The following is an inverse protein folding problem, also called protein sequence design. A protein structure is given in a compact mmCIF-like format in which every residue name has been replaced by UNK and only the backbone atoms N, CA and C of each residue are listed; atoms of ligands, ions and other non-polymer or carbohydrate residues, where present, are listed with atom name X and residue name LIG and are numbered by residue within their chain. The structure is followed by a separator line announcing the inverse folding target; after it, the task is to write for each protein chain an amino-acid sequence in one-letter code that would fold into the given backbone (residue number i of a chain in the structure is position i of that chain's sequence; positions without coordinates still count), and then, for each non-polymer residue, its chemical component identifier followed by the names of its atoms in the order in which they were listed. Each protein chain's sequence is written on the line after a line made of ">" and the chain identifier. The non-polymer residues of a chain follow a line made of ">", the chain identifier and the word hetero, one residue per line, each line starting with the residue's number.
data_IF_016258243277
#
_entry.id   IF_016258243277
#
_cell.length_a   1.000
_cell.length_b   1.000
_cell.length_c   1.000
_cell.angle_alpha   90.00
_cell.angle_beta   90.00
_cell.angle_gamma   90.00
#
_symmetry.space_group_name_H-M   'P 1'
#
loop_
_entity.id
_entity.type
_entity.pdbx_description
1 polymer ?
#
# COMPACT_ATOMS: atom_id res chain seq x y z
N UNK A 1 28.19 -19.34 -53.86
CA UNK A 1 27.05 -18.67 -55.36
C UNK A 1 25.78 -17.88 -54.75
N UNK A 2 26.16 -16.35 -54.60
CA UNK A 2 25.35 -15.29 -54.86
C UNK A 2 23.95 -14.86 -54.16
N UNK A 3 24.20 -13.55 -53.38
CA UNK A 3 23.93 -12.40 -53.54
C UNK A 3 22.55 -12.24 -53.83
N UNK A 4 22.06 -11.47 -52.82
CA UNK A 4 22.02 -9.88 -52.56
C UNK A 4 20.71 -9.63 -51.88
N UNK A 5 20.81 -8.88 -51.32
CA UNK A 5 20.21 -6.88 -50.80
C UNK A 5 21.24 -6.53 -49.75
N UNK A 6 21.71 -5.61 -50.55
CA UNK A 6 22.13 -4.11 -49.64
C UNK A 6 21.21 -3.04 -49.81
N UNK A 7 20.83 -1.81 -49.16
CA UNK A 7 20.02 -0.85 -49.69
C UNK A 7 20.17 0.02 -48.16
N UNK A 8 21.18 0.74 -47.86
CA UNK A 8 21.18 1.61 -47.22
C UNK A 8 21.71 3.01 -47.58
N UNK A 9 20.85 3.89 -47.91
CA UNK A 9 20.82 5.24 -49.32
C UNK A 9 20.90 6.04 -47.43
N UNK A 10 22.04 6.64 -47.58
CA UNK A 10 22.92 8.16 -46.84
C UNK A 10 22.19 9.21 -47.62
N UNK A 11 22.13 10.73 -47.30
CA UNK A 11 22.74 11.66 -46.00
C UNK A 11 21.89 12.75 -46.05
N UNK A 12 22.12 13.59 -44.84
CA UNK A 12 22.37 15.22 -44.69
C UNK A 12 22.36 15.86 -43.57
N UNK A 13 22.92 16.61 -43.70
CA UNK A 13 23.34 17.22 -42.25
C UNK A 13 23.22 19.37 -42.94
N UNK A 14 22.83 19.80 -42.09
CA UNK A 14 22.98 21.31 -41.49
C UNK A 14 22.19 22.22 -42.15
N UNK A 15 21.11 23.20 -41.44
CA UNK A 15 21.50 24.73 -42.00
C UNK A 15 20.57 25.39 -40.55
N UNK A 16 21.95 26.59 -40.17
CA UNK A 16 21.79 27.85 -39.12
C UNK A 16 21.13 28.78 -39.33
N UNK A 17 21.25 29.92 -39.15
CA UNK A 17 20.47 31.34 -39.36
C UNK A 17 19.19 31.90 -39.52
N UNK A 18 18.31 32.34 -39.19
CA UNK A 18 18.81 33.62 -38.31
C UNK A 18 17.53 34.43 -38.00
N UNK A 19 16.71 35.26 -36.86
CA UNK A 19 16.80 36.48 -36.78
C UNK A 19 16.64 36.65 -35.86
N UNK A 20 17.37 38.21 -35.57
CA UNK A 20 17.72 39.25 -34.18
C UNK A 20 16.68 40.54 -33.93
N UNK A 21 16.87 40.80 -32.72
CA UNK A 21 16.35 42.68 -32.53
C UNK A 21 14.60 42.56 -32.27
N UNK A 22 14.28 43.56 -31.48
CA UNK A 22 14.58 44.27 -30.72
C UNK A 22 13.24 45.02 -30.07
N UNK A 23 13.51 45.11 -28.94
CA UNK A 23 13.77 46.46 -28.60
C UNK A 23 12.70 46.37 -26.98
N UNK A 24 12.85 46.85 -25.99
CA UNK A 24 13.75 48.28 -25.51
C UNK A 24 12.89 49.08 -24.84
N UNK A 25 12.79 49.23 -23.47
CA UNK A 25 12.13 50.54 -22.89
C UNK A 25 10.55 50.33 -22.52
N UNK A 26 9.97 50.57 -21.33
CA UNK A 26 10.27 52.02 -20.63
C UNK A 26 9.76 51.45 -19.19
N UNK A 27 10.79 51.83 -18.06
CA UNK A 27 9.98 52.24 -16.38
C UNK A 27 8.68 53.22 -16.73
N UNK A 28 8.10 53.36 -16.07
CA UNK A 28 7.01 54.08 -15.63
C UNK A 28 6.45 54.03 -14.20
N UNK A 29 7.40 54.53 -13.32
CA UNK A 29 6.48 54.91 -11.97
C UNK A 29 5.51 55.59 -12.43
N UNK A 30 4.23 55.45 -11.73
CA UNK A 30 3.35 56.56 -11.81
C UNK A 30 2.74 56.60 -10.09
N UNK A 31 3.48 57.70 -9.26
CA UNK A 31 3.33 58.15 -8.41
C UNK A 31 1.90 59.12 -8.56
N UNK A 32 0.39 58.51 -7.48
CA UNK A 32 -0.31 59.48 -7.51
C UNK A 32 -0.39 60.10 -6.23
N UNK A 33 -1.05 60.78 -5.21
CA UNK A 33 -0.83 61.17 -4.28
C UNK A 33 -2.47 61.45 -3.73
N UNK A 34 -2.45 61.34 -2.58
CA UNK A 34 -3.95 62.17 -1.65
C UNK A 34 -4.82 61.30 -1.15
N UNK A 35 -4.77 60.88 -0.01
CA UNK A 35 -5.28 60.03 1.09
C UNK A 35 -6.70 60.61 1.08
N UNK A 36 -7.36 59.21 1.37
CA UNK A 36 -8.62 59.12 2.20
C UNK A 36 -8.40 57.96 3.07
N UNK A 37 -9.07 58.13 4.23
CA UNK A 37 -8.49 57.07 5.23
C UNK A 37 -9.94 56.13 4.75
N UNK A 38 -9.72 54.90 4.96
CA UNK A 38 -11.26 54.00 4.73
C UNK A 38 -10.64 52.53 5.63
N UNK A 39 -11.29 52.88 6.88
CA UNK A 39 -10.79 51.82 8.01
C UNK A 39 -10.85 50.39 7.54
N UNK A 40 -10.90 49.38 8.66
CA UNK A 40 -11.08 47.98 8.83
C UNK A 40 -10.84 47.25 7.71
N UNK A 41 -9.83 46.24 7.58
CA UNK A 41 -9.89 45.32 8.80
C UNK A 41 -8.21 44.35 8.59
N UNK A 42 -7.63 44.37 9.30
CA UNK A 42 -6.41 43.78 9.75
C UNK A 42 -7.17 42.42 9.49
N UNK A 43 -7.03 41.72 8.68
CA UNK A 43 -7.11 40.41 8.49
C UNK A 43 -5.77 39.78 8.39
N UNK A 44 -5.02 39.87 9.78
CA UNK A 44 -4.39 38.75 10.19
C UNK A 44 -4.32 37.47 9.51
N UNK A 45 -4.32 37.04 7.86
CA UNK A 45 -4.42 35.90 7.39
C UNK A 45 -2.91 35.11 8.18
N UNK A 46 -3.51 34.75 9.60
CA UNK A 46 -3.37 33.26 10.39
C UNK A 46 -3.17 32.02 9.39
N UNK A 47 -2.68 31.88 8.97
CA UNK A 47 -2.61 30.86 7.54
C UNK A 47 -2.57 29.85 8.91
N UNK A 48 -3.26 28.58 9.07
CA UNK A 48 -3.20 27.36 9.98
C UNK A 48 -2.05 26.39 8.73
N UNK A 49 -0.81 26.68 8.97
CA UNK A 49 0.07 25.79 8.80
C UNK A 49 -0.35 24.87 9.64
N UNK A 50 -0.87 23.64 8.95
CA UNK A 50 -1.20 22.30 9.06
C UNK A 50 -2.36 21.89 7.87
N UNK A 51 -1.65 22.23 6.40
CA UNK A 51 -2.43 21.17 5.38
C UNK A 51 -1.27 19.93 5.19
N UNK A 52 -1.53 19.22 6.28
CA UNK A 52 -1.33 17.64 6.22
C UNK A 52 -2.34 17.03 5.26
N UNK A 53 -1.74 16.98 4.11
CA UNK A 53 -2.35 16.22 3.19
C UNK A 53 -1.90 14.66 3.30
N UNK A 54 -2.40 14.36 5.03
CA UNK A 54 -2.52 12.63 5.20
C UNK A 54 -3.33 12.25 4.69
N UNK A 55 -3.37 12.07 3.02
CA UNK A 55 -4.27 10.85 2.18
C UNK A 55 -3.53 9.91 2.79
N UNK A 56 -3.98 9.13 4.57
CA UNK A 56 -3.98 8.03 5.17
C UNK A 56 -4.18 7.01 4.01
N UNK A 57 -3.10 6.32 3.51
CA UNK A 57 -3.54 5.06 2.69
C UNK A 57 -4.35 3.84 3.30
N UNK A 58 -5.76 4.12 2.66
CA UNK A 58 -6.83 3.51 3.78
C UNK A 58 -7.50 2.36 2.34
N UNK A 59 -6.92 1.40 2.94
CA UNK A 59 -7.41 0.12 2.35
C UNK A 59 -8.55 -0.39 3.03
N UNK A 60 -9.19 -0.90 2.66
CA UNK A 60 -10.54 -1.90 3.53
C UNK A 60 -10.20 -3.67 3.57
N UNK A 61 -10.97 -4.30 4.47
CA UNK A 61 -10.92 -5.71 4.56
C UNK A 61 -11.87 -6.05 3.47
N UNK A 62 -11.62 -6.95 2.90
CA UNK A 62 -12.38 -7.62 1.38
C UNK A 62 -12.79 -8.73 1.93
N UNK A 63 -12.41 -9.74 2.95
CA UNK A 63 -12.70 -11.18 3.83
C UNK A 63 -11.65 -11.47 4.78
N UNK A 64 -12.44 -12.02 5.60
CA UNK A 64 -11.60 -12.79 6.69
C UNK A 64 -11.82 -14.55 6.89
N UNK A 65 -10.71 -15.20 6.52
CA UNK A 65 -10.24 -16.46 6.80
C UNK A 65 -9.44 -16.97 8.38
N UNK A 66 -10.27 -17.97 8.76
CA UNK A 66 -10.23 -18.82 10.13
C UNK A 66 -10.20 -20.67 9.92
N UNK A 67 -8.89 -20.67 10.32
CA UNK A 67 -8.66 -22.18 10.22
C UNK A 67 -8.79 -22.23 11.72
N UNK A 68 -9.10 -23.65 12.38
CA UNK A 68 -9.46 -24.10 14.24
C UNK A 68 -8.44 -24.59 14.43
N UNK A 69 -7.30 -25.28 12.93
CA UNK A 69 -6.28 -26.86 12.98
C UNK A 69 -5.66 -26.14 12.35
N UNK A 70 -4.23 -26.20 12.57
CA UNK A 70 -3.08 -26.51 11.73
C UNK A 70 -2.97 -27.78 10.31
N UNK A 71 -3.15 -27.20 8.69
CA UNK A 71 -3.20 -28.05 8.08
C UNK A 71 -4.48 -28.35 7.46
N UNK A 72 -5.46 -27.82 8.30
CA UNK A 72 -6.94 -27.48 7.86
C UNK A 72 -7.07 -26.20 6.57
N UNK A 73 -8.10 -26.06 5.61
CA UNK A 73 -8.05 -24.91 5.07
C UNK A 73 -9.34 -24.40 5.54
N UNK A 74 -8.43 -22.78 5.56
CA UNK A 74 -9.65 -21.83 6.41
C UNK A 74 -11.10 -21.52 5.69
N UNK A 75 -12.03 -21.63 6.40
CA UNK A 75 -13.21 -20.89 6.31
C UNK A 75 -13.83 -19.17 6.05
N UNK A 76 -14.21 -18.44 5.98
CA UNK A 76 -14.76 -17.47 5.36
C UNK A 76 -15.33 -17.09 6.75
N UNK A 77 -15.30 -15.95 7.38
CA UNK A 77 -15.82 -15.18 8.47
C UNK A 77 -16.51 -13.34 7.89
N UNK A 78 -17.55 -13.26 8.38
CA UNK A 78 -18.17 -11.96 8.30
C UNK A 78 -17.10 -10.92 9.44
N UNK A 79 -16.95 -11.72 10.31
CA UNK A 79 -16.29 -11.13 11.77
C UNK A 79 -15.67 -11.58 12.48
N UNK A 80 -14.68 -11.32 12.88
CA UNK A 80 -13.66 -12.21 13.68
C UNK A 80 -12.88 -11.26 14.56
N UNK A 81 -12.70 -11.84 15.78
CA UNK A 81 -12.36 -11.15 17.14
C UNK A 81 -11.15 -11.31 17.53
N UNK A 82 -10.31 -10.32 17.81
CA UNK A 82 -8.68 -10.52 18.29
C UNK A 82 -8.59 -9.80 18.86
N UNK A 83 -7.42 -10.79 20.12
CA UNK A 83 -7.13 -10.52 21.11
C UNK A 83 -5.38 -9.72 20.98
N UNK A 84 -5.48 -8.94 21.72
CA UNK A 84 -4.00 -8.35 21.84
C UNK A 84 -3.04 -9.57 22.47
N UNK A 85 -1.23 -9.87 22.00
CA UNK A 85 -1.04 -10.92 22.74
C UNK A 85 -1.21 -12.39 22.01
N UNK A 86 -2.23 -12.68 21.58
CA UNK A 86 -3.46 -13.70 21.49
C UNK A 86 -3.81 -14.87 20.29
N UNK A 87 -4.06 -13.65 19.03
CA UNK A 87 -4.50 -13.82 17.96
C UNK A 87 -5.80 -13.47 18.05
N UNK A 88 -6.39 -13.93 16.49
CA UNK A 88 -7.67 -14.15 16.26
C UNK A 88 -8.55 -15.22 16.93
N UNK A 89 -9.64 -14.90 17.68
CA UNK A 89 -10.55 -16.10 18.06
C UNK A 89 -11.07 -17.09 17.00
N UNK A 90 -10.80 -18.10 17.20
CA UNK A 90 -11.09 -19.48 16.81
C UNK A 90 -9.78 -19.90 15.82
N UNK A 91 -9.27 -18.99 15.63
CA UNK A 91 -7.94 -19.50 14.57
C UNK A 91 -7.01 -20.52 15.14
N UNK A 92 -5.83 -21.20 14.63
CA UNK A 92 -5.03 -22.33 15.18
C UNK A 92 -3.83 -21.42 15.24
N UNK A 93 -3.69 -20.35 15.00
CA UNK A 93 -2.58 -19.52 15.61
C UNK A 93 -3.00 -18.84 17.00
N UNK A 94 -4.23 -18.82 17.16
CA UNK A 94 -4.85 -18.57 18.70
C UNK A 94 -4.43 -18.96 19.83
N UNK A 95 -3.80 -18.31 20.81
CA UNK A 95 -3.09 -18.45 22.20
C UNK A 95 -1.67 -19.71 21.87
N UNK A 96 -1.27 -20.16 20.32
CA UNK A 96 0.02 -20.62 20.51
C UNK A 96 1.06 -19.97 21.20
N UNK A 97 2.02 -20.66 22.13
CA UNK A 97 2.89 -20.44 22.78
C UNK A 97 3.78 -20.61 21.92
N UNK A 98 4.46 -21.08 20.90
CA UNK A 98 4.92 -20.72 20.00
C UNK A 98 5.58 -19.37 19.99
N UNK A 99 6.66 -18.93 20.27
CA UNK A 99 6.92 -17.26 20.46
C UNK A 99 7.10 -16.91 18.45
N UNK A 100 7.53 -18.00 17.71
CA UNK A 100 7.77 -17.46 15.99
C UNK A 100 5.96 -17.71 15.67
N UNK A 101 4.75 -17.84 16.31
CA UNK A 101 3.60 -17.60 16.17
C UNK A 101 3.13 -16.55 15.62
N UNK A 102 2.56 -16.30 14.30
CA UNK A 102 2.03 -14.65 14.26
C UNK A 102 0.18 -14.50 14.72
N UNK A 103 0.44 -13.19 15.75
CA UNK A 103 -0.64 -13.48 16.19
C UNK A 103 -2.14 -12.77 15.06
N UNK A 104 -1.53 -12.24 13.33
CA UNK A 104 -2.28 -11.51 12.45
C UNK A 104 -0.91 -12.00 11.62
N UNK A 105 -2.05 -12.01 10.22
CA UNK A 105 -1.11 -12.17 9.06
C UNK A 105 -2.85 -11.75 7.81
N UNK A 106 -2.21 -10.68 6.95
CA UNK A 106 -2.41 -9.81 5.86
C UNK A 106 -2.34 -10.53 4.58
N UNK A 107 -2.92 -10.03 3.82
CA UNK A 107 -2.37 -10.16 2.00
C UNK A 107 -3.51 -9.51 1.61
N UNK A 108 -2.75 -8.99 0.24
CA UNK A 108 -3.37 -7.37 -0.81
C UNK A 108 -3.80 -8.21 -1.83
N UNK A 109 -4.77 -8.41 -1.96
CA UNK A 109 -6.37 -8.51 -2.90
C UNK A 109 -5.05 -8.41 -4.68
N UNK A 110 -4.86 -7.20 -4.69
CA UNK A 110 -4.05 -6.88 -5.71
C UNK A 110 -2.91 -7.95 -6.26
N UNK A 111 -2.17 -8.43 -5.21
CA UNK A 111 -1.49 -9.66 -5.31
C UNK A 111 -2.02 -11.24 -5.85
N UNK A 112 -3.15 -11.21 -5.75
CA UNK A 112 -4.16 -12.61 -6.81
C UNK A 112 -4.26 -11.91 -7.98
N UNK A 113 -4.89 -10.49 -8.32
CA UNK A 113 -5.05 -9.96 -9.62
C UNK A 113 -3.77 -10.05 -10.16
N UNK A 114 -2.59 -9.50 -10.13
CA UNK A 114 -1.13 -9.52 -10.26
C UNK A 114 -0.39 -11.34 -10.91
N UNK A 115 -0.93 -12.28 -9.96
CA UNK A 115 -1.06 -13.51 -10.20
C UNK A 115 -1.26 -14.19 -11.55
N UNK A 116 -2.38 -13.55 -11.23
CA UNK A 116 -4.06 -14.08 -12.59
C UNK A 116 -3.52 -13.47 -13.87
N UNK A 117 -2.81 -12.26 -14.31
CA UNK A 117 -3.13 -11.50 -14.70
C UNK A 117 -1.25 -12.01 -15.24
N UNK A 118 -0.43 -11.97 -15.29
CA UNK A 118 0.78 -12.02 -15.27
C UNK A 118 1.42 -13.40 -15.45
N UNK A 119 0.44 -14.83 -14.78
CA UNK A 119 1.51 -15.75 -14.54
C UNK A 119 0.11 -16.61 -15.34
N UNK A 120 -1.23 -16.24 -15.34
CA UNK A 120 -2.24 -17.49 -15.79
C UNK A 120 -2.27 -18.30 -14.57
N UNK A 121 -2.51 -18.07 -13.50
CA UNK A 121 -2.21 -18.96 -12.23
C UNK A 121 -3.62 -18.28 -11.65
N UNK A 122 -4.55 -19.42 -11.06
CA UNK A 122 -5.40 -19.28 -10.36
C UNK A 122 -5.34 -19.88 -8.86
N UNK A 123 -5.06 -19.46 -7.99
CA UNK A 123 -5.05 -19.61 -6.40
C UNK A 123 -5.56 -18.51 -6.20
N UNK A 124 -6.91 -18.93 -4.84
CA UNK A 124 -7.76 -18.97 -4.53
C UNK A 124 -7.23 -17.68 -3.14
N UNK A 125 -8.01 -16.49 -2.56
CA UNK A 125 -7.31 -15.58 -0.91
C UNK A 125 -7.22 -16.94 -0.27
N UNK A 126 -7.99 -18.06 -0.15
CA UNK A 126 -8.47 -18.81 0.79
C UNK A 126 -7.35 -20.34 1.10
N UNK A 127 -6.82 -20.61 -0.65
CA UNK A 127 -5.59 -20.98 -0.32
C UNK A 127 -4.35 -20.46 0.07
N UNK A 128 -4.11 -18.93 0.21
CA UNK A 128 -3.28 -18.45 0.66
C UNK A 128 -2.57 -18.51 2.59
N UNK A 129 -4.25 -19.09 2.97
CA UNK A 129 -3.89 -19.86 4.33
C UNK A 129 -3.92 -18.14 5.18
N UNK A 130 -3.66 -17.11 4.72
CA UNK A 130 -3.61 -15.70 5.19
C UNK A 130 -4.85 -15.33 6.18
N UNK A 131 -5.01 -14.88 6.98
CA UNK A 131 -6.00 -14.37 7.84
C UNK A 131 -7.25 -13.38 7.04
N UNK A 132 -6.40 -12.27 6.79
CA UNK A 132 -6.91 -11.31 6.40
C UNK A 132 -6.63 -10.47 4.94
N UNK A 133 -7.49 -10.34 3.97
CA UNK A 133 -7.54 -10.25 2.45
C UNK A 133 -7.78 -8.60 2.86
N UNK A 134 -7.23 -7.63 2.14
CA UNK A 134 -7.61 -6.42 1.85
C UNK A 134 -7.31 -6.08 0.65
N UNK A 135 -7.64 -4.51 0.32
CA UNK A 135 -7.74 -4.43 -0.96
C UNK A 135 -7.51 -2.43 -0.79
N UNK A 136 -6.37 -1.69 -1.85
CA UNK A 136 -6.58 -0.65 -1.66
C UNK A 136 -5.53 -0.12 -0.78
N UNK A 137 -3.92 -1.20 -0.43
CA UNK A 137 -3.13 -0.35 0.52
C UNK A 137 -1.84 -1.53 0.38
N UNK A 138 -0.62 -0.89 0.26
CA UNK A 138 0.27 -1.22 0.37
C UNK A 138 0.66 -1.58 1.93
N UNK A 139 0.72 -3.13 2.16
CA UNK A 139 1.38 -4.02 3.30
C UNK A 139 2.75 -3.68 3.94
N UNK A 140 3.24 -3.40 2.58
CA UNK A 140 4.90 -3.24 2.97
C UNK A 140 4.72 -1.87 3.47
N UNK A 141 4.54 -1.42 3.56
CA UNK A 141 4.37 0.16 4.13
C UNK A 141 4.11 -0.14 5.93
N UNK A 142 3.23 -1.31 6.43
CA UNK A 142 2.84 -1.21 7.77
C UNK A 142 4.33 -1.95 8.50
N UNK A 143 5.18 -2.42 7.89
CA UNK A 143 6.77 -3.13 8.39
C UNK A 143 6.91 -2.73 9.49
N UNK A 144 7.01 -2.43 10.49
CA UNK A 144 8.08 -1.64 11.90
C UNK A 144 7.12 -0.42 11.90
N UNK A 145 5.60 -0.24 11.65
CA UNK A 145 4.71 0.62 12.04
C UNK A 145 3.51 -0.02 12.71
N UNK A 146 2.64 0.74 13.55
CA UNK A 146 1.36 0.53 14.24
C UNK A 146 0.27 0.98 13.02
N UNK A 147 -0.42 -0.10 12.58
CA UNK A 147 -1.31 0.33 11.91
C UNK A 147 -3.29 -0.21 12.73
N UNK A 148 -4.02 0.23 11.81
CA UNK A 148 -5.35 -0.42 12.06
C UNK A 148 -6.06 -1.15 11.38
N UNK A 149 -6.84 -1.91 11.55
CA UNK A 149 -7.59 -2.70 11.05
C UNK A 149 -9.21 -2.80 11.62
N UNK A 150 -10.06 -2.27 11.28
CA UNK A 150 -11.22 -2.13 12.14
C UNK A 150 -10.89 -1.45 13.42
N UNK A 151 -11.48 -2.02 14.43
CA UNK A 151 -11.35 -1.91 16.14
C UNK A 151 -9.84 -2.04 16.38
N UNK A 152 -9.39 -2.78 15.68
CA UNK A 152 -7.72 -3.60 15.97
C UNK A 152 -6.92 -2.77 15.71
N UNK A 153 -5.88 -2.83 17.13
CA UNK A 153 -3.95 -2.39 16.20
C UNK A 153 -3.24 -2.98 16.54
N UNK A 154 -2.48 -2.95 15.50
CA UNK A 154 -1.62 -4.51 15.36
C UNK A 154 -0.46 -3.07 14.78
N UNK A 155 0.83 -4.26 14.87
CA UNK A 155 2.19 -4.00 14.67
C UNK A 155 2.47 -4.72 13.81
N UNK A 156 3.27 -4.20 12.76
CA UNK A 156 3.65 -4.79 11.35
C UNK A 156 4.81 -5.11 11.69
N UNK A 157 5.21 -6.61 11.64
CA UNK A 157 6.48 -7.11 11.72
C UNK A 157 7.43 -7.42 10.42
N UNK A 158 6.72 -8.19 9.57
CA UNK A 158 7.67 -8.36 8.62
C UNK A 158 7.03 -8.64 7.23
N UNK A 159 7.72 -8.76 6.09
CA UNK A 159 7.13 -9.42 5.41
C UNK A 159 6.96 -10.82 5.13
N UNK A 160 5.49 -11.39 4.71
CA UNK A 160 5.35 -13.13 4.70
C UNK A 160 6.09 -13.22 3.67
N UNK A 161 7.10 -14.57 3.76
CA UNK A 161 7.88 -15.36 3.21
C UNK A 161 6.48 -16.65 2.65
N UNK A 162 6.69 -17.08 1.15
CA UNK A 162 6.06 -18.16 0.69
C UNK A 162 6.74 -19.41 1.83
N UNK A 163 5.80 -19.94 2.20
CA UNK A 163 5.91 -21.49 2.96
C UNK A 163 6.33 -22.66 2.07
N UNK A 164 7.17 -23.44 2.50
CA UNK A 164 7.40 -24.75 1.88
C UNK A 164 6.16 -25.65 1.74
N UNK A 165 4.88 -25.89 2.53
CA UNK A 165 3.73 -25.92 2.01
C UNK A 165 2.91 -25.94 0.54
N UNK A 166 2.42 -24.34 1.10
CA UNK A 166 2.36 -23.86 -0.16
C UNK A 166 3.49 -23.90 -1.73
N UNK A 167 4.62 -24.17 -1.52
CA UNK A 167 5.13 -24.40 -2.57
C UNK A 167 4.73 -25.82 -2.94
N UNK A 168 4.43 -26.49 -2.37
CA UNK A 168 4.03 -28.07 -2.57
C UNK A 168 2.72 -28.49 -3.34
N UNK A 169 1.84 -27.49 -2.73
CA UNK A 169 0.79 -27.29 -3.29
C UNK A 169 0.75 -26.87 -5.02
N UNK A 170 1.35 -25.89 -4.76
CA UNK A 170 0.98 -25.20 -5.97
C UNK A 170 2.03 -25.91 -7.32
N UNK A 171 3.03 -26.28 -6.98
CA UNK A 171 4.20 -27.06 -8.10
C UNK A 171 4.74 -26.50 -8.60
N UNK A 172 4.58 -24.80 -9.20
CA UNK A 172 5.24 -24.12 -9.81
C UNK A 172 5.97 -23.01 -9.43
N UNK A 173 7.54 -22.90 -9.17
CA UNK A 173 8.58 -22.08 -9.12
C UNK A 173 7.77 -20.62 -9.39
N UNK A 174 7.30 -20.29 -10.85
CA UNK A 174 6.65 -19.07 -10.98
C UNK A 174 5.56 -18.48 -9.81
N UNK A 175 4.98 -19.28 -9.60
CA UNK A 175 3.78 -19.03 -8.64
C UNK A 175 4.19 -18.61 -7.40
N UNK A 176 5.13 -19.26 -6.95
CA UNK A 176 5.70 -19.28 -5.57
C UNK A 176 6.58 -17.85 -5.60
N UNK A 177 7.25 -17.66 -6.47
CA UNK A 177 7.87 -16.76 -6.94
C UNK A 177 7.37 -15.50 -6.88
N UNK A 178 6.11 -15.28 -7.24
CA UNK A 178 4.84 -14.28 -7.70
C UNK A 178 4.24 -14.10 -6.60
N UNK A 179 4.58 -14.96 -4.92
CA UNK A 179 3.79 -14.83 -3.41
C UNK A 179 5.20 -14.47 -2.92
N UNK A 180 6.70 -14.89 -3.49
CA UNK A 180 7.33 -14.01 -2.50
C UNK A 180 6.98 -12.65 -2.35
N UNK A 181 7.44 -11.92 -0.65
CA UNK A 181 7.11 -11.39 0.11
C UNK A 181 5.19 -10.51 0.06
N UNK A 182 4.80 -11.72 -0.35
CA UNK A 182 3.04 -11.03 -0.85
C UNK A 182 2.62 -11.48 1.14
N UNK A 183 1.90 -10.03 1.10
CA UNK A 183 1.39 -9.76 2.81
C UNK A 183 2.45 -9.81 4.13
N UNK A 184 1.73 -9.96 5.03
CA UNK A 184 2.01 -9.40 6.48
C UNK A 184 1.74 -9.97 7.71
N UNK A 185 2.89 -9.78 8.05
CA UNK A 185 2.78 -10.53 9.69
C UNK A 185 2.98 -9.34 10.86
N UNK A 186 1.80 -9.74 11.73
CA UNK A 186 2.12 -8.55 12.80
C UNK A 186 1.44 -9.20 14.11
N UNK A 187 1.64 -8.23 14.68
CA UNK A 187 1.36 -8.22 16.58
C UNK A 187 0.07 -7.74 16.45
N UNK A 188 -1.20 -8.46 17.67
CA UNK A 188 -1.99 -7.20 18.00
C UNK A 188 -1.82 -7.18 18.79
N UNK A 189 -1.69 -5.22 18.82
CA UNK A 189 -1.37 -4.52 20.20
C UNK A 189 -2.45 -4.30 21.01
N UNK A 190 -3.96 -4.00 20.14
CA UNK A 190 -5.30 -3.53 20.94
C UNK A 190 -6.01 -4.74 20.20
N UNK A 191 -6.90 -5.70 21.33
CA UNK A 191 -7.78 -5.93 21.00
C UNK A 191 -9.11 -5.16 20.43
N UNK A 192 -8.99 -6.20 19.81
CA UNK A 192 -10.99 -5.54 18.94
C UNK A 192 -11.39 -6.67 18.29
N UNK A 193 -12.57 -5.77 17.30
CA UNK A 193 -13.35 -6.67 16.17
C UNK A 193 -12.53 -6.15 14.41
N UNK A 194 -12.30 -7.10 14.14
CA UNK A 194 -12.19 -7.26 12.56
C UNK A 194 -13.98 -7.49 11.65
N UNK A 195 -14.24 -6.50 10.67
CA UNK A 195 -15.65 -6.78 9.53
C UNK A 195 -14.99 -6.65 8.62
N UNK A 196 -16.01 -7.36 7.47
CA UNK A 196 -16.08 -6.81 5.92
C UNK A 196 -15.87 -5.81 5.89
N UNK A 197 -15.64 -4.86 4.88
CA UNK A 197 -15.35 -3.61 4.63
C UNK A 197 -14.99 -2.86 5.91
N UNK A 198 -14.17 -3.14 6.82
CA UNK A 198 -13.43 -2.04 7.92
C UNK A 198 -12.27 -1.82 7.10
N UNK A 199 -12.19 0.00 7.61
CA UNK A 199 -10.82 0.44 7.18
C UNK A 199 -9.63 -0.17 7.17
N UNK A 200 -8.34 0.02 6.55
CA UNK A 200 -7.38 -0.18 6.58
C UNK A 200 -6.52 1.08 6.95
N UNK A 201 -5.47 0.82 7.81
CA UNK A 201 -4.45 2.49 7.94
C UNK A 201 -3.59 2.59 8.32
N UNK A 202 -2.50 3.03 8.07
CA UNK A 202 -1.48 3.30 9.65
C UNK A 202 -2.24 4.13 10.32
N UNK A 203 -1.49 3.87 11.76
CA UNK A 203 -1.48 4.54 12.71
C UNK A 203 -0.70 6.24 13.02
N UNK A 204 -1.65 6.91 12.78
CA UNK A 204 -0.72 8.30 13.25
C UNK A 204 0.26 7.72 14.59
N UNK A 205 1.16 8.61 13.68
CA UNK A 205 2.41 8.35 14.80
C UNK A 205 2.15 10.18 15.52
N UNK A 206 1.67 9.75 17.29
CA UNK A 206 1.86 10.71 18.22
C UNK A 206 3.38 11.22 18.39
N UNK A 207 4.00 12.27 17.43
CA UNK A 207 4.98 13.10 17.49
C UNK A 207 5.69 13.39 19.06
N UNK A 208 5.62 12.59 19.57
CA UNK A 208 6.28 12.98 21.40
C UNK A 208 7.80 13.94 20.98
N UNK A 209 6.92 15.70 21.34
CA UNK A 209 7.38 16.22 21.41
C UNK A 209 8.87 16.00 22.40
#
# INVERSE_FOLDING_TARGET
>A
MNQTALGWGVPSAATVVSHTMGSVLRRRSAYLPNGVLASMKVLTAIMPENRCLMGAAQGKVQAIYIAAKHGELPHEVDVAVAQAGRGIEGDRNFDDADPDSCNITLIEAETFDDLKARHGFEITPLESRRQVLVRGVNLGEFVGRRFQVGDVECEGEERCEPCNHLAKMVGTQDVLRGLLHTGLRGVIVKSGTIRVGDAVRLSAVAERL
#
